data_IF_701250218669
#
_entry.id   IF_701250218669
#
_cell.length_a   1.000
_cell.length_b   1.000
_cell.length_c   1.000
_cell.angle_alpha   90.00
_cell.angle_beta   90.00
_cell.angle_gamma   90.00
#
_symmetry.space_group_name_H-M   'P 1'
#
loop_
_entity.id
_entity.type
_entity.pdbx_description
1 polymer ?
#
# COMPACT_ATOMS: atom_id res chain seq x y z
N UNK A 1 -5.98 19.81 3.51
CA UNK A 1 -6.47 18.56 3.42
C UNK A 1 -6.77 17.85 4.84
N UNK A 2 -7.60 18.01 5.90
CA UNK A 2 -7.43 17.55 7.55
C UNK A 2 -7.31 16.44 7.80
N UNK A 3 -6.89 16.53 8.63
CA UNK A 3 -6.04 15.21 9.75
C UNK A 3 -6.73 14.08 10.13
N UNK A 4 -8.26 14.12 9.53
CA UNK A 4 -9.10 12.81 9.59
C UNK A 4 -8.66 12.01 8.41
N UNK A 5 -8.45 11.84 7.48
CA UNK A 5 -8.46 11.08 6.16
C UNK A 5 -6.93 10.80 6.26
N UNK A 6 -5.68 10.67 7.21
CA UNK A 6 -4.65 10.45 7.34
C UNK A 6 -4.83 9.55 8.27
N UNK A 7 -5.48 9.13 8.97
CA UNK A 7 -5.87 8.18 9.91
C UNK A 7 -6.41 6.76 9.02
N UNK A 8 -7.62 7.16 8.06
CA UNK A 8 -8.25 6.22 7.04
C UNK A 8 -6.93 5.83 5.91
N UNK A 9 -6.20 6.49 5.43
CA UNK A 9 -4.97 5.57 4.24
C UNK A 9 -4.04 5.71 5.40
N UNK A 10 -3.26 5.17 7.11
CA UNK A 10 -2.87 4.49 7.65
C UNK A 10 -3.19 3.27 7.81
N UNK A 11 -4.70 2.90 8.01
CA UNK A 11 -5.80 1.59 8.03
C UNK A 11 -5.61 1.02 6.83
N UNK A 12 -5.96 1.47 5.51
CA UNK A 12 -5.81 0.91 4.14
C UNK A 12 -4.60 0.55 4.27
N UNK A 13 -3.58 1.08 4.72
CA UNK A 13 -2.21 0.49 4.40
C UNK A 13 -1.32 -0.62 5.25
N UNK A 14 -1.98 -0.63 6.95
CA UNK A 14 -1.86 -1.23 7.79
C UNK A 14 -2.52 -3.04 6.74
N UNK A 15 -3.80 -2.56 6.82
CA UNK A 15 -4.88 -3.43 6.11
C UNK A 15 -4.28 -4.27 4.95
N UNK A 16 -3.40 -3.71 3.86
CA UNK A 16 -2.25 -4.20 2.55
C UNK A 16 -1.23 -5.14 2.87
N UNK A 17 -0.82 -4.51 4.29
CA UNK A 17 0.42 -5.23 4.74
C UNK A 17 0.26 -6.48 5.50
N UNK A 18 -0.89 -6.04 6.73
CA UNK A 18 -1.64 -7.65 6.66
C UNK A 18 -2.08 -8.63 6.25
N UNK A 19 -2.73 -8.10 5.23
CA UNK A 19 -2.76 -9.30 3.69
C UNK A 19 -2.14 -9.60 2.68
N UNK A 20 -1.00 -9.20 3.37
CA UNK A 20 0.68 -9.49 2.05
C UNK A 20 1.11 -10.47 3.67
N UNK A 21 0.98 -10.14 4.68
CA UNK A 21 1.49 -11.36 5.57
C UNK A 21 0.74 -12.77 6.06
N UNK A 22 -0.52 -12.25 5.74
CA UNK A 22 -1.71 -13.71 5.80
C UNK A 22 -1.66 -14.76 4.39
N UNK A 23 -1.19 -14.12 3.14
CA UNK A 23 -0.73 -14.86 2.28
C UNK A 23 0.54 -15.06 2.74
N UNK A 24 0.52 -16.29 2.80
CA UNK A 24 1.92 -17.04 3.57
C UNK A 24 3.21 -17.10 2.33
N UNK A 25 2.93 -16.29 1.32
CA UNK A 25 3.91 -16.19 0.63
C UNK A 25 4.98 -15.08 0.83
N UNK A 26 4.71 -14.40 1.08
CA UNK A 26 5.38 -12.96 1.77
C UNK A 26 6.11 -12.72 3.24
N UNK A 27 7.73 -13.26 2.75
CA UNK A 27 8.78 -13.05 4.07
C UNK A 27 9.06 -12.36 3.71
N UNK A 28 9.30 -11.69 5.22
CA UNK A 28 10.87 -10.33 4.94
C UNK A 28 11.68 -10.64 5.35
N UNK A 29 12.75 -10.73 3.98
CA UNK A 29 14.10 -11.01 4.22
C UNK A 29 15.27 -9.93 4.19
N UNK A 30 16.06 -10.08 5.39
CA UNK A 30 17.56 -9.11 4.57
C UNK A 30 17.84 -9.08 3.17
N UNK A 31 17.84 -7.56 2.77
CA UNK A 31 18.54 -8.07 1.26
C UNK A 31 20.13 -8.46 1.16
N UNK A 32 20.47 -9.87 0.48
CA UNK A 32 21.53 -9.84 0.01
C UNK A 32 22.45 -9.39 -0.33
N UNK A 33 23.76 -9.63 0.35
CA UNK A 33 25.13 -8.75 -0.18
C UNK A 33 25.02 -8.66 -2.00
N UNK A 34 24.88 -7.18 -1.66
CA UNK A 34 25.64 -6.77 -3.26
C UNK A 34 23.99 -6.53 -4.00
N UNK A 35 22.78 -6.86 -3.77
CA UNK A 35 21.49 -6.37 -4.21
C UNK A 35 21.47 -5.61 -4.08
N UNK A 36 20.65 -4.52 -4.47
CA UNK A 36 20.10 -2.93 -4.03
C UNK A 36 18.36 -3.91 -4.65
N UNK A 37 17.62 -3.57 -3.55
CA UNK A 37 16.41 -3.43 -3.32
C UNK A 37 15.16 -2.69 -4.38
N UNK A 38 14.45 -3.00 -5.50
CA UNK A 38 13.71 -2.71 -6.04
C UNK A 38 12.61 -1.83 -4.66
N UNK A 39 13.07 -0.40 -5.03
CA UNK A 39 11.74 1.09 -4.40
C UNK A 39 10.52 0.45 -4.09
N UNK A 40 9.96 0.90 -3.51
CA UNK A 40 8.75 0.68 -3.41
C UNK A 40 8.15 2.06 -3.27
N UNK A 41 6.21 1.74 -3.97
CA UNK A 41 5.58 2.97 -3.56
C UNK A 41 4.07 2.75 -3.62
N UNK A 42 3.66 3.60 -2.59
CA UNK A 42 2.21 3.48 -2.44
C UNK A 42 1.13 3.89 -3.34
N UNK A 43 0.31 3.37 -3.79
CA UNK A 43 -0.91 3.90 -4.48
C UNK A 43 -2.13 4.13 -3.66
N UNK A 44 -2.17 5.19 -3.66
CA UNK A 44 -3.88 5.50 -2.78
C UNK A 44 -5.48 5.88 -3.65
N UNK A 45 -6.02 5.09 -3.30
CA UNK A 45 -7.27 5.42 -4.29
C UNK A 45 -8.32 5.27 -3.30
N UNK A 46 -9.39 6.43 -3.45
CA UNK A 46 -10.64 6.92 -2.91
C UNK A 46 -11.45 6.02 -3.84
N UNK A 47 -12.47 5.23 -3.03
CA UNK A 47 -13.65 4.62 -3.89
C UNK A 47 -14.52 5.66 -3.42
N UNK A 48 -15.43 6.36 -4.55
CA UNK A 48 -16.75 6.88 -4.07
C UNK A 48 -17.62 6.18 -4.72
N UNK A 49 -18.70 6.21 -3.65
CA UNK A 49 -20.52 5.55 -3.47
C UNK A 49 -21.10 6.55 -4.83
N UNK A 50 -22.40 6.13 -5.20
CA UNK A 50 -23.16 6.54 -6.35
C UNK A 50 -23.13 7.93 -6.03
N UNK A 51 -23.00 8.79 -4.68
CA UNK A 51 -23.52 10.28 -4.47
C UNK A 51 -22.34 10.70 -4.41
N UNK A 52 -21.41 10.12 -4.58
CA UNK A 52 -19.76 10.76 -4.57
C UNK A 52 -19.21 11.42 -3.47
N UNK A 53 -19.76 10.30 -2.37
CA UNK A 53 -19.24 10.21 -1.08
C UNK A 53 -18.26 9.20 -1.09
N UNK A 54 -16.97 9.61 -0.30
CA UNK A 54 -16.26 8.61 -0.11
C UNK A 54 -16.43 7.48 0.99
N UNK A 55 -16.46 6.02 -0.19
CA UNK A 55 -16.68 5.15 0.68
C UNK A 55 -16.24 4.13 1.27
N UNK A 56 -14.61 3.86 0.70
CA UNK A 56 -13.49 3.37 1.06
C UNK A 56 -11.94 3.98 0.35
N UNK A 57 -11.29 3.66 1.26
CA UNK A 57 -9.82 3.92 1.20
C UNK A 57 -9.09 2.95 1.38
N UNK A 58 -8.69 2.87 -0.38
CA UNK A 58 -7.50 1.44 -0.75
C UNK A 58 -6.22 1.92 -0.91
N UNK A 59 -5.25 1.64 -0.02
CA UNK A 59 -3.79 1.57 -0.61
C UNK A 59 -3.19 0.27 -0.91
N UNK A 60 -2.16 0.05 -2.03
CA UNK A 60 -1.80 -0.83 -2.24
C UNK A 60 -0.15 -0.66 -2.43
N UNK A 61 0.52 -1.89 -1.85
CA UNK A 61 1.72 -1.50 -2.18
C UNK A 61 2.62 -1.92 -3.54
N UNK A 62 3.13 -1.29 -4.25
CA UNK A 62 4.02 -1.84 -5.73
C UNK A 62 5.07 -1.47 -6.00
N UNK A 63 6.19 -2.39 -6.07
CA UNK A 63 7.29 -2.27 -6.98
C UNK A 63 7.48 -0.89 -8.01
N UNK A 64 8.28 0.14 -7.51
CA UNK A 64 8.73 1.07 -8.55
C UNK A 64 9.42 0.22 -9.92
N UNK A 65 8.77 0.01 -10.66
CA UNK A 65 9.40 -0.84 -11.54
C UNK A 65 10.35 0.52 -12.40
N UNK A 66 11.35 -0.41 -12.67
CA UNK A 66 12.23 0.34 -13.88
C UNK A 66 11.77 0.85 -15.03
N UNK A 67 11.46 2.20 -15.40
CA UNK A 67 11.63 2.58 -16.83
C UNK A 67 12.10 1.82 -18.07
N UNK A 68 11.86 1.19 -18.81
CA UNK A 68 12.18 0.24 -19.99
C UNK A 68 13.61 1.02 -20.51
#
# INVERSE_FOLDING_TARGET
MSNIDSGKWLDAMKFEMDSMGLNEDWILVDPPKGVKPVGCKWLYKRKLGTYGEVTAFEARLVAKGYTQ
#
